data_IF_999189008656
#
_entry.id   IF_999189008656
#
_cell.length_a   1.000
_cell.length_b   1.000
_cell.length_c   1.000
_cell.angle_alpha   90.00
_cell.angle_beta   90.00
_cell.angle_gamma   90.00
#
_symmetry.space_group_name_H-M   'P 1'
#
loop_
_entity.id
_entity.type
_entity.pdbx_description
1 polymer ?
#
# COMPACT_ATOMS: atom_id res chain seq x y z
N UNK A 1 -4.77 -44.99 -14.91
CA UNK A 1 -3.70 -43.57 -15.71
C UNK A 1 -4.49 -42.47 -15.05
N UNK A 2 -3.87 -41.71 -13.89
CA UNK A 2 -5.01 -40.46 -13.48
C UNK A 2 -3.75 -39.60 -13.11
N UNK A 3 -2.32 -39.46 -12.91
CA UNK A 3 -1.48 -39.14 -12.98
C UNK A 3 -1.11 -37.34 -13.68
N UNK A 4 -1.34 -37.78 -15.14
CA UNK A 4 -0.78 -36.51 -15.85
C UNK A 4 -2.07 -35.30 -15.75
N UNK A 5 -3.46 -35.55 -15.77
CA UNK A 5 -4.11 -34.71 -15.93
C UNK A 5 -4.45 -34.26 -14.07
N UNK A 6 -4.32 -34.18 -13.32
CA UNK A 6 -3.88 -33.63 -11.74
C UNK A 6 -2.26 -32.77 -11.71
N UNK A 7 -1.35 -33.40 -12.04
CA UNK A 7 -0.12 -32.20 -12.60
C UNK A 7 -0.86 -31.11 -13.36
N UNK A 8 -1.27 -30.96 -14.22
CA UNK A 8 -1.29 -29.82 -15.29
C UNK A 8 -2.56 -28.82 -14.47
N UNK A 9 -3.28 -29.42 -13.66
CA UNK A 9 -4.06 -28.74 -12.43
C UNK A 9 -3.30 -27.68 -11.31
N UNK A 10 -2.67 -28.38 -11.04
CA UNK A 10 -1.49 -27.92 -9.91
C UNK A 10 -1.10 -26.54 -10.09
N UNK A 11 -0.23 -26.74 -11.84
CA UNK A 11 0.86 -25.15 -11.91
C UNK A 11 -0.72 -24.30 -12.14
N UNK A 12 -1.55 -24.74 -12.89
CA UNK A 12 -2.94 -23.72 -13.30
C UNK A 12 -3.28 -23.31 -11.66
N UNK A 13 -3.21 -23.88 -11.06
CA UNK A 13 -4.47 -23.48 -9.48
C UNK A 13 -2.98 -22.30 -8.66
N UNK A 14 -1.70 -22.77 -8.66
CA UNK A 14 -0.63 -21.37 -8.38
C UNK A 14 -0.37 -20.30 -9.25
N UNK A 15 -1.22 -20.18 -10.38
CA UNK A 15 -1.03 -19.06 -11.06
C UNK A 15 -2.26 -18.09 -10.72
N UNK A 16 -3.39 -19.02 -10.35
CA UNK A 16 -4.80 -18.29 -10.13
C UNK A 16 -4.70 -17.92 -8.49
N UNK A 17 -4.24 -18.09 -7.83
CA UNK A 17 -3.84 -18.01 -6.31
C UNK A 17 -3.10 -16.43 -5.78
N UNK A 18 -2.29 -16.57 -6.87
CA UNK A 18 -1.14 -15.59 -6.49
C UNK A 18 -1.98 -13.88 -7.52
N UNK A 19 -2.63 -14.07 -8.62
CA UNK A 19 -3.58 -13.27 -9.07
C UNK A 19 -4.82 -12.84 -8.40
N UNK A 20 -5.02 -13.50 -7.61
CA UNK A 20 -6.11 -13.63 -6.30
C UNK A 20 -5.62 -12.97 -4.74
N UNK A 21 -4.94 -13.21 -4.68
CA UNK A 21 -4.06 -12.35 -3.51
C UNK A 21 -3.44 -11.07 -4.28
N UNK A 22 -2.68 -10.93 -5.25
CA UNK A 22 -2.43 -9.38 -5.48
C UNK A 22 -3.56 -8.60 -6.20
N UNK A 23 -4.61 -9.26 -6.38
CA UNK A 23 -6.25 -8.14 -6.58
C UNK A 23 -6.53 -8.08 -5.16
N UNK A 24 -6.50 -8.96 -4.09
CA UNK A 24 -7.13 -8.82 -2.55
C UNK A 24 -6.28 -7.39 -2.18
N UNK A 25 -4.92 -7.19 -2.38
CA UNK A 25 -3.82 -6.56 -2.26
C UNK A 25 -4.11 -5.05 -2.40
N UNK A 26 -4.65 -4.73 -3.90
CA UNK A 26 -4.76 -3.51 -4.35
C UNK A 26 -6.41 -3.45 -4.17
N UNK A 27 -7.37 -4.26 -3.68
CA UNK A 27 -8.41 -3.73 -3.17
C UNK A 27 -8.71 -3.23 -1.76
N UNK A 28 -7.70 -3.69 -0.76
CA UNK A 28 -7.51 -3.05 0.45
C UNK A 28 -6.67 -2.29 0.25
N UNK A 29 -5.77 -1.76 -0.39
CA UNK A 29 -5.21 -0.25 -0.84
C UNK A 29 -6.02 0.76 -0.80
N UNK A 30 -7.10 0.57 -2.22
CA UNK A 30 -8.21 1.26 -2.58
C UNK A 30 -8.98 1.57 -1.55
N UNK A 31 -9.57 0.54 -0.80
CA UNK A 31 -10.11 0.74 0.42
C UNK A 31 -9.73 1.74 1.85
N UNK A 32 -7.82 1.97 2.17
CA UNK A 32 -7.11 2.54 2.47
C UNK A 32 -7.29 4.07 2.17
N UNK A 33 -7.34 4.28 0.86
CA UNK A 33 -7.10 5.33 -0.07
C UNK A 33 -8.88 6.10 0.40
N UNK A 34 -9.59 5.21 0.15
CA UNK A 34 -11.65 5.82 -0.09
C UNK A 34 -11.10 6.04 1.69
N UNK A 35 -10.86 5.51 2.52
CA UNK A 35 -10.93 6.26 3.91
C UNK A 35 -10.11 6.96 4.24
N UNK A 36 -8.85 6.93 4.09
CA UNK A 36 -8.04 8.68 3.68
C UNK A 36 -8.72 9.27 3.28
N UNK A 37 -8.65 9.64 2.14
CA UNK A 37 -10.17 10.50 1.19
C UNK A 37 -10.84 10.90 2.03
N UNK A 38 -11.74 10.21 2.74
CA UNK A 38 -13.19 10.75 3.13
C UNK A 38 -12.30 11.02 5.16
N UNK A 39 -11.78 10.78 5.77
CA UNK A 39 -11.08 11.10 7.00
C UNK A 39 -10.70 12.28 6.10
N UNK A 40 -9.78 12.85 5.49
CA UNK A 40 -10.00 14.20 4.67
C UNK A 40 -10.62 15.11 4.71
N UNK A 41 -11.97 14.56 4.01
CA UNK A 41 -12.93 15.48 3.98
C UNK A 41 -14.12 16.42 5.67
N UNK A 42 -13.63 14.87 6.16
CA UNK A 42 -14.43 15.22 7.29
C UNK A 42 -13.41 16.18 8.47
N UNK A 43 -12.34 16.12 8.40
CA UNK A 43 -11.30 16.62 9.41
C UNK A 43 -10.69 17.54 8.66
N UNK A 44 -11.04 18.45 7.75
CA UNK A 44 -9.58 18.87 7.02
C UNK A 44 -7.90 18.45 6.94
N UNK A 45 -7.81 17.75 7.43
CA UNK A 45 -6.66 16.87 7.39
C UNK A 45 -6.23 15.48 6.90
N UNK A 46 -5.24 15.34 6.98
CA UNK A 46 -5.18 13.58 6.93
C UNK A 46 -4.62 13.09 8.23
N UNK A 47 -4.86 11.51 8.44
CA UNK A 47 -4.34 11.45 9.82
C UNK A 47 -3.18 11.44 9.85
N UNK A 48 -2.57 11.90 11.37
CA UNK A 48 -1.73 11.63 11.38
C UNK A 48 -1.02 10.20 11.90
N UNK A 49 -0.07 9.48 11.01
CA UNK A 49 0.42 8.05 11.21
C UNK A 49 1.04 7.86 12.95
N UNK A 50 0.59 6.98 12.99
CA UNK A 50 1.08 6.15 14.74
C UNK A 50 2.44 5.56 14.14
N UNK A 51 3.25 6.12 14.05
CA UNK A 51 4.63 5.70 13.59
C UNK A 51 5.27 4.72 14.62
N UNK A 52 5.57 3.44 13.87
CA UNK A 52 6.20 2.54 14.27
C UNK A 52 7.95 3.15 14.50
N UNK A 53 8.42 3.07 15.23
CA UNK A 53 10.23 3.22 15.65
C UNK A 53 11.17 2.21 14.65
N UNK A 54 10.83 0.74 15.03
CA UNK A 54 10.99 0.39 14.03
C UNK A 54 11.40 0.00 12.19
N UNK A 55 10.37 0.85 11.90
CA UNK A 55 10.14 1.06 10.68
C UNK A 55 10.30 2.46 9.98
N UNK A 56 10.86 3.32 10.47
CA UNK A 56 11.19 4.79 9.80
C UNK A 56 10.14 5.29 10.44
N UNK A 57 9.21 5.27 11.07
CA UNK A 57 7.85 6.28 11.29
C UNK A 57 6.73 6.16 10.37
N UNK A 58 6.92 4.62 9.25
CA UNK A 58 5.41 4.01 8.77
C UNK A 58 4.67 3.09 9.48
N UNK A 59 3.03 3.19 9.36
CA UNK A 59 2.33 2.39 10.13
C UNK A 59 2.32 0.87 9.44
N UNK A 60 2.32 -0.36 9.94
CA UNK A 60 2.44 -1.19 9.27
C UNK A 60 1.34 -2.38 9.28
N UNK A 61 0.74 -2.85 8.77
CA UNK A 61 -0.22 -3.91 8.73
C UNK A 61 -0.64 -4.93 10.08
N UNK A 62 0.98 -5.62 10.46
CA UNK A 62 1.27 -6.17 10.98
C UNK A 62 1.38 -5.81 12.96
N UNK A 63 1.51 -4.42 12.56
CA UNK A 63 1.58 -3.74 14.12
C UNK A 63 0.31 -3.76 14.62
N UNK A 64 -0.02 -3.72 15.57
CA UNK A 64 -1.22 -3.49 16.92
C UNK A 64 -1.25 -1.89 16.63
N UNK A 65 -2.64 -1.74 15.94
CA UNK A 65 -3.09 -0.41 15.51
C UNK A 65 -2.85 0.57 14.53
N UNK A 66 -2.20 -0.31 13.56
CA UNK A 66 -2.33 -0.04 11.94
C UNK A 66 -3.43 0.35 11.91
N UNK A 67 -3.99 2.03 11.30
CA UNK A 67 -4.99 2.63 10.43
C UNK A 67 -5.66 2.81 11.47
N UNK A 68 -5.86 2.68 13.06
CA UNK A 68 -6.65 3.18 14.10
C UNK A 68 -6.79 4.32 14.52
N UNK A 69 -6.09 5.63 13.70
CA UNK A 69 -6.13 6.89 12.93
C UNK A 69 -7.98 6.89 12.45
N UNK A 70 -8.18 6.08 11.56
CA UNK A 70 -9.20 5.83 10.93
C UNK A 70 -10.44 5.04 11.39
N UNK A 71 -10.16 4.31 12.28
CA UNK A 71 -11.08 3.90 12.90
C UNK A 71 -13.04 4.39 13.23
N UNK A 72 -13.01 5.70 12.87
CA UNK A 72 -13.78 6.77 12.71
C UNK A 72 -14.56 6.50 11.54
N UNK A 73 -14.30 6.08 10.13
CA UNK A 73 -14.60 6.01 8.70
C UNK A 73 -14.36 4.50 8.43
N UNK A 74 -13.71 3.61 9.23
CA UNK A 74 -13.27 2.32 8.55
C UNK A 74 -14.22 1.85 9.59
N UNK A 75 -14.49 1.38 10.92
CA UNK A 75 -14.68 0.71 11.86
C UNK A 75 -14.00 0.07 12.09
N UNK A 76 -13.81 -1.62 12.39
CA UNK A 76 -12.97 -2.44 13.11
C UNK A 76 -12.02 -3.40 11.76
N UNK A 77 -12.29 -2.42 10.86
CA UNK A 77 -11.64 -3.65 9.49
C UNK A 77 -10.29 -3.67 9.58
N UNK A 78 -9.88 -4.34 9.78
CA UNK A 78 -8.12 -4.74 9.99
C UNK A 78 -7.68 -5.56 8.60
N UNK A 79 -7.04 -4.69 7.98
CA UNK A 79 -6.46 -5.28 6.97
C UNK A 79 -4.97 -6.11 7.06
N UNK A 80 -4.72 -7.28 7.25
CA UNK A 80 -4.01 -8.21 6.65
C UNK A 80 -3.93 -8.47 5.76
N UNK A 81 -2.57 -8.83 5.19
CA UNK A 81 -1.64 -9.11 3.61
C UNK A 81 -2.05 -10.55 3.76
N UNK A 82 -2.77 -11.20 2.16
CA UNK A 82 -2.88 -11.97 2.30
C UNK A 82 -1.14 -13.24 2.26
N UNK A 83 -1.27 -14.28 2.87
CA UNK A 83 0.04 -15.51 3.02
C UNK A 83 0.72 -14.62 4.68
N UNK A 84 1.81 -14.48 4.56
CA UNK A 84 2.35 -13.84 6.08
C UNK A 84 2.43 -12.39 5.67
N UNK A 85 1.73 -11.78 6.84
CA UNK A 85 1.83 -10.20 7.11
C UNK A 85 3.04 -9.84 8.14
N UNK A 86 4.21 -9.51 7.27
CA UNK A 86 5.43 -9.29 7.64
C UNK A 86 6.32 -8.07 7.11
N UNK A 87 7.32 -7.31 7.35
CA UNK A 87 7.74 -6.17 7.13
C UNK A 87 8.41 -6.23 5.50
N UNK A 88 8.34 -7.53 5.14
CA UNK A 88 8.83 -7.71 3.66
C UNK A 88 6.99 -7.79 2.78
N UNK A 89 6.37 -8.02 3.59
CA UNK A 89 4.98 -8.45 2.98
C UNK A 89 4.20 -8.02 3.60
N UNK A 90 3.26 -6.87 3.05
CA UNK A 90 2.16 -6.42 4.10
C UNK A 90 1.94 -4.87 3.25
N UNK A 91 1.26 -3.79 4.20
CA UNK A 91 0.61 -2.73 4.08
C UNK A 91 0.97 -1.41 4.91
N UNK A 92 1.82 -0.53 4.43
CA UNK A 92 2.72 0.27 4.88
C UNK A 92 1.76 1.88 4.67
N UNK A 93 1.91 2.51 6.11
CA UNK A 93 1.01 3.76 5.41
C UNK A 93 1.75 5.06 6.26
N UNK A 94 1.79 5.81 5.47
CA UNK A 94 2.61 7.28 5.97
C UNK A 94 1.80 8.62 5.34
N UNK A 95 1.84 9.43 6.56
CA UNK A 95 1.32 10.73 6.00
C UNK A 95 2.98 11.69 5.83
N UNK A 96 2.73 12.97 4.98
CA UNK A 96 3.89 13.67 4.42
C UNK A 96 3.12 15.38 4.64
N UNK A 97 4.00 16.22 5.39
CA UNK A 97 3.54 17.89 4.60
C UNK A 97 3.92 17.90 3.32
N UNK A 98 2.94 19.21 2.87
CA UNK A 98 3.40 19.40 1.32
C UNK A 98 4.72 20.10 0.92
N UNK A 99 5.05 19.70 -0.07
CA UNK A 99 6.67 19.74 -0.43
C UNK A 99 7.69 19.54 -0.05
N UNK A 100 7.22 17.88 0.98
CA UNK A 100 8.41 16.71 1.09
C UNK A 100 8.80 16.18 0.17
N UNK A 101 10.19 16.02 -0.20
CA UNK A 101 10.82 14.61 -0.48
C UNK A 101 10.76 14.59 -2.31
N UNK A 102 10.54 16.08 -2.57
CA UNK A 102 10.10 16.06 -4.10
C UNK A 102 8.96 16.41 -4.28
N UNK A 103 7.53 16.75 -3.63
CA UNK A 103 6.39 16.65 -4.11
C UNK A 103 6.28 18.39 -4.20
N UNK A 104 5.27 18.62 -5.21
CA UNK A 104 4.74 20.04 -5.24
C UNK A 104 4.20 20.40 -3.65
N UNK A 105 4.56 21.72 -3.39
CA UNK A 105 4.19 22.21 -2.38
C UNK A 105 2.33 22.93 -2.67
N UNK A 106 2.24 23.12 -3.70
CA UNK A 106 0.80 23.35 -4.49
C UNK A 106 -0.42 22.20 -4.50
N UNK A 107 0.05 20.95 -4.44
CA UNK A 107 -0.54 19.64 -4.22
C UNK A 107 -1.13 19.78 -2.29
N UNK A 108 -0.71 20.34 -1.67
CA UNK A 108 -1.13 20.38 -0.43
C UNK A 108 -0.11 19.00 0.60
N UNK A 109 -0.60 18.44 1.82
CA UNK A 109 -0.33 17.59 2.72
C UNK A 109 -0.20 16.19 1.41
N UNK A 110 0.12 15.20 1.95
CA UNK A 110 -0.23 13.77 1.02
C UNK A 110 0.43 12.63 1.52
N UNK A 111 -0.53 11.30 1.23
CA UNK A 111 -0.49 10.41 1.89
C UNK A 111 0.37 9.36 0.91
N UNK A 112 1.21 8.08 1.71
CA UNK A 112 1.40 7.17 0.99
C UNK A 112 0.78 6.28 1.65
N UNK A 113 0.30 5.06 0.48
CA UNK A 113 0.28 3.95 0.93
C UNK A 113 1.06 3.09 0.06
N UNK A 114 1.61 1.88 0.24
CA UNK A 114 2.87 1.37 0.05
C UNK A 114 2.30 -0.19 0.30
N UNK A 115 2.13 -1.19 -0.20
CA UNK A 115 2.04 -2.48 -0.36
C UNK A 115 3.94 -3.19 -1.05
N UNK A 116 3.98 -4.37 -0.06
CA UNK A 116 5.10 -5.48 -0.38
C UNK A 116 4.62 -6.49 -0.83
N UNK A 117 5.10 -7.88 -1.31
CA UNK A 117 5.19 -8.89 -1.72
C UNK A 117 3.84 -8.97 -2.68
N UNK A 118 3.87 -8.32 -4.11
CA UNK A 118 3.00 -8.53 -4.82
C UNK A 118 3.63 -9.62 -5.65
N UNK A 119 3.32 -11.13 -6.22
CA UNK A 119 3.26 -12.07 -6.01
C UNK A 119 3.35 -12.38 -7.78
N UNK A 120 2.62 -11.48 -8.55
CA UNK A 120 2.10 -11.71 -9.87
C UNK A 120 2.28 -10.38 -10.66
N UNK A 121 2.89 -9.53 -10.01
CA UNK A 121 3.23 -8.08 -10.65
C UNK A 121 4.68 -7.71 -11.65
N UNK A 122 4.55 -7.58 -12.50
CA UNK A 122 6.25 -7.56 -13.19
C UNK A 122 5.78 -5.78 -13.81
N UNK A 123 6.21 -5.08 -12.83
CA UNK A 123 6.45 -3.62 -13.19
C UNK A 123 6.97 -3.23 -12.20
N UNK A 124 7.60 -2.55 -11.73
CA UNK A 124 8.31 -1.67 -10.60
C UNK A 124 7.15 -0.59 -10.22
N UNK A 125 6.86 -0.76 -8.83
CA UNK A 125 5.94 -0.04 -8.13
C UNK A 125 5.16 0.83 -8.75
N UNK A 126 3.86 0.63 -9.60
CA UNK A 126 2.82 1.82 -10.55
C UNK A 126 3.02 2.92 -9.57
N UNK A 127 4.32 3.05 -9.02
CA UNK A 127 4.09 4.38 -8.11
C UNK A 127 2.95 5.62 -9.35
N UNK A 128 1.70 6.56 -8.31
CA UNK A 128 1.24 7.50 -9.82
C UNK A 128 2.73 8.59 -9.37
N UNK A 129 3.99 8.09 -10.35
CA UNK A 129 5.24 8.46 -10.27
C UNK A 129 4.82 10.18 -10.53
N UNK A 130 4.05 10.85 -11.84
CA UNK A 130 3.66 11.56 -11.90
C UNK A 130 3.36 12.74 -11.01
N UNK A 131 2.86 12.31 -9.91
CA UNK A 131 2.40 13.21 -8.58
C UNK A 131 3.60 13.83 -7.71
N UNK A 132 4.67 13.00 -7.39
CA UNK A 132 5.70 14.04 -7.30
C UNK A 132 7.16 13.68 -8.23
N UNK A 133 7.70 14.75 -8.90
CA UNK A 133 8.64 14.47 -10.03
C UNK A 133 10.26 14.48 -9.46
N UNK A 134 10.07 14.76 -8.12
CA UNK A 134 11.78 14.99 -7.57
C UNK A 134 11.67 13.88 -6.54
N UNK A 135 10.84 12.70 -6.09
CA UNK A 135 10.55 11.46 -5.41
C UNK A 135 12.09 11.40 -4.95
N UNK A 136 11.83 11.74 -3.40
CA UNK A 136 13.10 11.65 -2.94
C UNK A 136 13.21 10.68 -1.67
N UNK A 137 11.48 10.72 -1.33
CA UNK A 137 11.64 9.59 -0.93
C UNK A 137 11.72 7.94 -0.28
N UNK A 138 11.85 7.26 -1.62
CA UNK A 138 12.15 6.18 -2.17
C UNK A 138 13.68 6.19 -3.18
N UNK A 139 14.40 4.94 -2.78
CA UNK A 139 15.52 4.48 -3.15
C UNK A 139 14.96 4.45 -4.69
N UNK A 140 16.00 4.27 -5.81
CA UNK A 140 15.55 3.93 -7.19
C UNK A 140 15.30 2.03 -7.34
N UNK A 141 16.29 1.61 -6.41
CA UNK A 141 15.96 0.38 -5.76
C UNK A 141 14.54 -0.21 -5.50
N UNK A 142 14.10 0.51 -4.49
CA UNK A 142 12.30 0.28 -4.13
C UNK A 142 11.42 0.72 -5.23
N UNK A 143 11.55 1.66 -5.82
CA UNK A 143 10.90 2.30 -7.49
C UNK A 143 10.64 1.24 -8.39
N UNK A 144 11.54 0.55 -8.68
CA UNK A 144 12.38 -0.60 -9.64
C UNK A 144 11.84 -1.66 -9.41
N UNK A 145 11.55 -2.62 -7.95
CA UNK A 145 11.16 -3.61 -7.39
C UNK A 145 9.57 -4.02 -8.03
N UNK A 146 9.72 -4.89 -8.89
CA UNK A 146 8.27 -5.90 -9.11
C UNK A 146 7.73 -5.98 -7.96
N UNK A 147 8.01 -6.26 -7.25
CA UNK A 147 7.12 -7.01 -5.50
C UNK A 147 6.38 -5.83 -4.97
N UNK A 148 6.93 -4.90 -5.31
CA UNK A 148 6.30 -3.34 -4.49
C UNK A 148 4.91 -2.90 -5.56
N UNK A 149 4.18 -2.02 -4.54
CA UNK A 149 2.95 -0.78 -5.39
C UNK A 149 2.69 -0.27 -4.57
N UNK A 150 2.67 0.91 -5.15
CA UNK A 150 2.68 2.44 -3.88
C UNK A 150 2.20 3.12 -4.66
N UNK A 151 1.21 4.03 -3.81
CA UNK A 151 -0.05 5.29 -4.55
C UNK A 151 0.13 6.51 -3.68
N UNK A 152 -0.42 7.36 -3.98
CA UNK A 152 0.15 8.55 -3.63
C UNK A 152 -1.37 9.35 -3.49
N UNK A 153 -1.42 10.28 -2.14
CA UNK A 153 -3.01 10.66 -2.79
C UNK A 153 -2.43 11.87 -1.72
N UNK A 154 -2.96 12.98 -2.54
CA UNK A 154 -2.75 14.29 -2.49
C UNK A 154 -4.51 15.29 -1.85
N UNK A 155 -3.96 16.24 -0.88
CA UNK A 155 -5.19 16.98 -0.16
C UNK A 155 -5.80 17.63 -1.19
N UNK A 156 -5.15 18.27 -2.72
CA UNK A 156 -5.81 19.27 -3.64
C UNK A 156 -6.28 18.49 -4.96
N UNK A 157 -6.57 17.56 -4.78
CA UNK A 157 -6.85 16.62 -6.03
C UNK A 157 -8.23 16.50 -6.05
#
# INVERSE_FOLDING_TARGET
MIAILAAITAIAFNGIRQRANDTRRLSDVKAIQKALAQYHTVNGSFPAAVPNPGTGGWELSRDPGFLSSLSSVMGSTVFVAPGTNTILNGYYQRTFTAGQFGCPASAGPFYVVWVRGMETQTGGASVSLNSCPGQTLFSAGNISDSTMYMYFGFSSS
#
